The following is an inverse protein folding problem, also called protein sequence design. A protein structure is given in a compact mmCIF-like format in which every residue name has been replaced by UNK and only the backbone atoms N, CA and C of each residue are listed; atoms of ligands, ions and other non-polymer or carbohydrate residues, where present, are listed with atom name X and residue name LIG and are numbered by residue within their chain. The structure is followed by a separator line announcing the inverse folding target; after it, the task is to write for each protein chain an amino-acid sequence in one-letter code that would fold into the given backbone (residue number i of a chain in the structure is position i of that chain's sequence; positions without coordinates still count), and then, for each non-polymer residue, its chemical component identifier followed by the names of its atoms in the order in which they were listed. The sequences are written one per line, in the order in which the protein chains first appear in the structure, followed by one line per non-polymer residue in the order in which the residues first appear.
data_IF_409105841560
#
_entry.id   IF_409105841560
#
_cell.length_a   1.000
_cell.length_b   1.000
_cell.length_c   1.000
_cell.angle_alpha   90.00
_cell.angle_beta   90.00
_cell.angle_gamma   90.00
#
_symmetry.space_group_name_H-M   'P 1'
#
loop_
_entity.id
_entity.type
_entity.pdbx_description
1 polymer ?
#
# COMPACT_ATOMS: atom_id res chain seq x y z
N UNK A 1 -14.07 27.54 -8.86
CA UNK A 1 -12.30 27.98 -8.77
C UNK A 1 -11.94 26.58 -9.26
N UNK A 2 -11.41 26.91 -10.37
CA UNK A 2 -10.33 25.48 -10.74
C UNK A 2 -8.99 25.33 -10.33
N UNK A 3 -8.08 24.67 -9.32
CA UNK A 3 -6.99 24.94 -9.58
C UNK A 3 -6.27 23.51 -10.23
N UNK A 4 -5.27 23.46 -10.89
CA UNK A 4 -4.67 22.96 -11.99
C UNK A 4 -4.12 21.47 -10.88
N UNK A 5 -4.36 20.14 -11.50
CA UNK A 5 -3.60 18.78 -10.90
C UNK A 5 -2.61 19.00 -12.06
N UNK A 6 -1.38 18.94 -11.84
CA UNK A 6 -0.19 18.71 -13.06
C UNK A 6 -0.58 17.89 -13.24
N UNK A 7 -1.31 17.39 -14.85
CA UNK A 7 -1.32 16.01 -14.99
C UNK A 7 0.15 16.26 -16.49
N UNK A 8 0.64 15.34 -16.36
CA UNK A 8 1.27 14.88 -17.19
C UNK A 8 0.99 13.75 -17.98
N UNK A 9 0.33 13.97 -19.29
CA UNK A 9 0.16 13.38 -20.02
C UNK A 9 0.98 12.27 -21.03
N UNK A 10 2.31 11.51 -20.53
CA UNK A 10 2.31 10.89 -22.01
C UNK A 10 1.92 9.56 -22.33
N UNK A 11 1.66 9.42 -23.36
CA UNK A 11 1.92 8.41 -24.37
C UNK A 11 0.81 7.28 -23.81
N UNK A 12 -0.65 7.73 -22.59
CA UNK A 12 -1.52 6.22 -22.21
C UNK A 12 -1.23 5.88 -20.80
N UNK A 13 -0.24 6.49 -20.59
CA UNK A 13 0.06 6.27 -18.77
C UNK A 13 -0.53 7.04 -17.88
N UNK A 14 -1.44 7.34 -16.77
CA UNK A 14 -1.74 8.10 -15.84
C UNK A 14 -0.82 7.57 -14.61
N UNK A 15 0.62 8.35 -14.41
CA UNK A 15 1.13 8.18 -13.52
C UNK A 15 1.02 8.92 -12.55
N UNK A 16 0.23 8.60 -11.32
CA UNK A 16 -0.06 9.71 -10.06
C UNK A 16 0.83 9.75 -9.62
N UNK A 17 1.87 10.53 -9.55
CA UNK A 17 2.90 10.82 -8.50
C UNK A 17 2.37 10.36 -6.98
N UNK A 18 2.47 9.74 -6.28
CA UNK A 18 2.32 9.15 -4.97
C UNK A 18 3.46 9.10 -4.22
N UNK A 19 4.29 9.61 -3.32
CA UNK A 19 5.14 9.92 -2.29
C UNK A 19 4.86 8.61 -1.28
N UNK A 20 5.35 7.27 -1.05
CA UNK A 20 5.66 6.98 -0.12
C UNK A 20 6.13 7.18 1.34
N UNK A 21 5.35 7.42 2.07
CA UNK A 21 6.17 7.82 3.08
C UNK A 21 6.23 6.44 4.74
N UNK A 22 7.24 5.92 4.70
CA UNK A 22 8.13 5.47 5.77
C UNK A 22 8.21 6.17 7.32
N UNK A 23 8.08 4.72 8.46
CA UNK A 23 8.89 5.51 9.63
C UNK A 23 9.75 4.59 9.73
N UNK A 24 11.03 5.45 9.17
CA UNK A 24 12.56 4.48 10.06
C UNK A 24 12.99 3.85 11.21
N UNK A 25 12.88 2.68 11.45
CA UNK A 25 13.31 1.55 11.74
C UNK A 25 12.12 1.25 13.06
N UNK A 26 10.72 1.19 12.66
CA UNK A 26 10.04 0.70 12.96
C UNK A 26 9.45 -0.93 12.36
N UNK A 27 8.88 -1.73 13.65
CA UNK A 27 9.11 -2.69 13.45
C UNK A 27 7.30 -2.77 12.99
N UNK A 28 7.30 -3.54 11.82
CA UNK A 28 5.80 -3.76 11.27
C UNK A 28 4.70 -4.57 12.28
N UNK A 29 5.45 -5.65 12.99
CA UNK A 29 4.50 -6.19 13.92
C UNK A 29 4.34 -5.81 15.13
N UNK A 30 4.67 -4.92 15.15
CA UNK A 30 3.94 -3.88 16.27
C UNK A 30 2.57 -3.39 16.15
N UNK A 31 2.44 -3.77 14.68
CA UNK A 31 0.96 -2.52 14.40
C UNK A 31 -0.26 -3.92 14.69
N UNK A 32 0.31 -5.11 15.05
CA UNK A 32 -0.70 -6.08 15.70
C UNK A 32 -1.45 -5.65 16.67
N UNK A 33 -0.82 -4.77 17.90
CA UNK A 33 -1.76 -4.42 18.69
C UNK A 33 -2.15 -3.08 18.60
N UNK A 34 -2.11 -2.54 17.31
CA UNK A 34 -2.43 -1.42 17.12
C UNK A 34 -4.17 -1.52 16.05
N UNK A 35 -3.94 -2.69 15.65
CA UNK A 35 -5.29 -2.90 14.76
C UNK A 35 -6.39 -2.46 15.13
N UNK A 36 -6.98 -2.68 16.11
CA UNK A 36 -8.17 -1.94 16.72
C UNK A 36 -8.98 -0.67 16.64
N UNK A 37 -7.46 0.30 16.95
CA UNK A 37 -7.46 1.62 16.79
C UNK A 37 -7.67 1.78 15.63
N UNK A 38 -7.05 1.07 14.28
CA UNK A 38 -7.37 1.56 12.91
C UNK A 38 -8.46 0.64 12.50
N UNK A 39 -8.73 0.06 13.52
CA UNK A 39 -10.30 -0.55 12.01
C UNK A 39 -11.41 0.48 12.31
N UNK A 40 -11.55 1.77 13.07
CA UNK A 40 -12.23 2.85 12.54
C UNK A 40 -11.91 3.17 11.42
N UNK A 41 -10.56 3.53 11.15
CA UNK A 41 -9.76 4.09 9.46
C UNK A 41 -9.54 2.93 8.43
N UNK A 42 -10.38 1.82 9.02
CA UNK A 42 -10.31 0.89 7.71
C UNK A 42 -11.47 1.23 6.33
N UNK A 43 -11.03 0.94 4.94
CA UNK A 43 -12.05 1.50 4.18
C UNK A 43 -11.80 0.12 3.00
N UNK A 44 -10.79 -0.14 2.77
CA UNK A 44 -10.72 -1.54 1.84
C UNK A 44 -9.85 -2.32 1.95
N UNK A 45 -9.69 -3.62 1.51
CA UNK A 45 -8.27 -4.59 1.49
C UNK A 45 -8.83 -4.95 -0.10
N UNK A 46 -7.00 -5.46 -0.85
CA UNK A 46 -7.03 -5.67 -1.71
C UNK A 46 -5.89 -7.05 -1.74
N UNK A 47 -5.92 -7.81 -2.47
CA UNK A 47 -5.13 -9.19 -2.35
C UNK A 47 -4.31 -9.14 -3.95
N UNK A 48 -3.22 -8.84 -3.57
CA UNK A 48 -2.16 -9.05 -5.06
C UNK A 48 -1.49 -10.16 -5.12
N UNK A 49 -1.28 -11.17 -6.56
CA UNK A 49 0.25 -11.98 -6.73
C UNK A 49 0.83 -11.41 -7.06
N UNK A 50 1.86 -11.63 -6.47
CA UNK A 50 3.08 -11.13 -6.92
C UNK A 50 4.03 -12.45 -7.18
N UNK A 51 4.56 -12.34 -8.19
CA UNK A 51 5.53 -13.58 -8.90
C UNK A 51 6.65 -12.95 -8.90
N UNK A 52 7.48 -13.53 -8.48
CA UNK A 52 9.23 -13.37 -8.45
C UNK A 52 9.57 -14.38 -9.15
N UNK A 53 10.67 -14.08 -9.92
CA UNK A 53 11.05 -15.20 -11.16
C UNK A 53 12.99 -14.82 -11.49
N UNK A 54 13.52 -15.48 -11.77
CA UNK A 54 14.96 -14.92 -12.55
C UNK A 54 15.00 -13.81 -13.68
N UNK A 55 13.67 -13.59 -14.18
CA UNK A 55 13.36 -12.82 -15.33
C UNK A 55 13.02 -11.60 -14.55
N UNK A 56 12.43 -11.38 -13.33
CA UNK A 56 11.96 -10.26 -12.68
C UNK A 56 10.75 -9.88 -12.19
N UNK A 57 10.39 -9.06 -11.69
CA UNK A 57 8.79 -8.87 -10.88
C UNK A 57 7.81 -8.73 -11.62
N UNK A 58 7.09 -9.60 -11.38
CA UNK A 58 5.59 -9.50 -12.36
C UNK A 58 4.58 -9.65 -11.12
N UNK A 59 3.26 -8.75 -11.54
CA UNK A 59 1.97 -8.67 -11.13
C UNK A 59 0.60 -9.31 -11.61
N UNK A 60 0.02 -9.99 -10.98
CA UNK A 60 -1.67 -10.22 -11.81
C UNK A 60 -2.64 -9.46 -11.13
N UNK A 61 -3.19 -8.48 -12.08
CA UNK A 61 -4.46 -7.71 -11.54
C UNK A 61 -5.18 -7.61 -12.68
N UNK A 62 -6.51 -7.74 -12.37
CA UNK A 62 -7.49 -7.79 -13.29
C UNK A 62 -7.53 -8.56 -14.24
N UNK A 63 -7.04 -10.26 -13.83
CA UNK A 63 -7.18 -11.25 -14.98
C UNK A 63 -5.77 -10.65 -16.15
N UNK A 64 -4.79 -9.75 -15.53
CA UNK A 64 -3.83 -9.00 -16.27
C UNK A 64 -2.11 -9.58 -15.79
N UNK A 65 -1.50 -9.96 -16.74
CA UNK A 65 0.11 -9.83 -16.07
C UNK A 65 1.05 -8.80 -16.55
N UNK A 66 1.32 -8.39 -15.50
CA UNK A 66 2.57 -7.24 -15.77
C UNK A 66 3.88 -7.55 -15.48
N UNK A 67 4.55 -7.07 -16.05
CA UNK A 67 6.06 -7.11 -15.18
C UNK A 67 6.74 -6.19 -15.31
N UNK A 68 6.64 -6.11 -13.81
CA UNK A 68 7.50 -4.52 -13.01
C UNK A 68 8.62 -4.20 -13.39
N UNK A 69 8.85 -3.11 -14.33
CA UNK A 69 10.33 -2.32 -13.92
C UNK A 69 10.33 -1.31 -12.86
N UNK A 70 11.39 -1.69 -11.89
CA UNK A 70 11.64 -0.37 -10.84
C UNK A 70 12.20 0.86 -11.29
N UNK A 71 11.81 1.99 -11.36
CA UNK A 71 12.32 3.10 -11.28
C UNK A 71 12.58 3.86 -9.87
N UNK A 72 13.98 3.96 -9.71
CA UNK A 72 14.89 4.33 -8.28
C UNK A 72 14.88 5.78 -8.69
N UNK A 73 14.01 6.54 -7.07
CA UNK A 73 14.61 8.17 -7.04
C UNK A 73 15.65 7.80 -5.82
N UNK A 74 15.69 9.36 -5.19
CA UNK A 74 16.56 9.73 -4.08
C UNK A 74 15.32 9.48 -2.91
N UNK A 75 15.23 8.57 -1.99
CA UNK A 75 15.26 8.40 -0.33
C UNK A 75 15.37 9.86 0.37
N UNK A 76 14.78 10.61 0.78
CA UNK A 76 14.51 12.17 1.53
C UNK A 76 14.22 12.19 3.05
N UNK A 77 15.18 11.79 3.68
CA UNK A 77 14.61 12.07 5.30
C UNK A 77 13.92 13.17 5.66
N UNK A 78 13.11 13.19 7.12
CA UNK A 78 12.71 14.21 7.43
C UNK A 78 12.23 13.80 8.82
N UNK A 79 12.08 14.81 9.79
CA UNK A 79 11.76 14.37 11.25
C UNK A 79 10.47 15.00 11.36
N UNK A 80 9.74 14.61 11.89
CA UNK A 80 8.01 14.81 12.10
C UNK A 80 7.43 14.21 13.27
N UNK A 81 7.14 14.93 14.00
CA UNK A 81 6.22 14.83 15.56
C UNK A 81 6.74 13.82 15.99
N UNK A 82 8.16 13.28 16.56
CA UNK A 82 8.99 12.33 16.76
C UNK A 82 9.48 11.47 16.40
N UNK A 83 9.03 11.04 14.87
CA UNK A 83 9.37 10.39 13.96
C UNK A 83 10.49 10.63 13.11
N UNK A 84 11.42 9.76 12.61
CA UNK A 84 12.32 10.16 11.21
C UNK A 84 11.75 9.01 10.07
N UNK A 85 10.78 10.31 8.89
CA UNK A 85 10.54 9.73 8.12
C UNK A 85 11.06 9.40 6.92
N UNK A 86 10.93 8.67 5.96
CA UNK A 86 11.63 8.46 4.74
C UNK A 86 10.65 8.66 3.50
N UNK A 87 10.99 9.10 2.78
CA UNK A 87 9.83 9.77 1.35
C UNK A 87 10.90 9.09 0.26
N UNK A 88 10.04 8.18 -0.31
CA UNK A 88 10.17 6.92 -1.78
C UNK A 88 9.02 7.66 -2.44
N UNK A 89 9.57 7.95 -3.57
CA UNK A 89 9.12 8.94 -4.92
C UNK A 89 9.40 7.52 -6.14
N UNK A 90 10.05 6.55 -5.40
CA UNK A 90 10.50 5.48 -6.56
C UNK A 90 9.26 4.64 -7.00
N UNK A 91 8.84 3.97 -8.09
CA UNK A 91 7.52 3.64 -8.82
C UNK A 91 8.55 2.50 -9.93
N UNK A 92 7.14 1.55 -9.94
CA UNK A 92 7.37 0.63 -10.97
C UNK A 92 6.32 1.05 -12.26
N UNK A 93 6.99 0.86 -13.72
CA UNK A 93 6.59 1.15 -14.26
C UNK A 93 5.98 -0.40 -14.98
N UNK A 94 5.07 -0.53 -15.61
CA UNK A 94 4.14 -2.08 -15.87
C UNK A 94 4.15 -1.87 -17.53
N UNK A 95 5.06 -2.90 -17.81
CA UNK A 95 4.43 -3.54 -19.41
C UNK A 95 3.51 -5.22 -19.01
N UNK A 96 2.63 -4.70 -20.20
CA UNK A 96 1.67 -5.69 -20.03
C UNK A 96 2.44 -6.98 -21.16
N UNK A 97 2.29 -8.74 -20.05
CA UNK A 97 3.01 -9.51 -20.54
C UNK A 97 2.00 -10.38 -21.45
N UNK A 98 1.81 -10.47 -22.52
CA UNK A 98 0.80 -11.58 -23.43
C UNK A 98 1.20 -12.94 -23.09
N UNK A 99 2.47 -13.37 -22.78
CA UNK A 99 2.95 -14.57 -22.84
C UNK A 99 2.52 -15.19 -21.60
N UNK A 100 3.32 -16.76 -21.38
CA UNK A 100 3.06 -17.41 -20.15
C UNK A 100 3.61 -16.49 -19.03
N UNK A 101 3.33 -17.60 -17.40
CA UNK A 101 3.99 -16.98 -16.33
C UNK A 101 5.14 -17.46 -16.39
N UNK A 102 6.60 -17.00 -16.32
CA UNK A 102 7.46 -17.89 -15.99
C UNK A 102 7.89 -18.56 -15.41
N UNK A 103 8.20 -20.10 -15.43
CA UNK A 103 8.22 -21.42 -15.48
C UNK A 103 8.81 -21.40 -14.26
N UNK A 104 9.85 -20.98 -13.73
CA UNK A 104 10.86 -20.75 -12.08
C UNK A 104 10.76 -19.30 -11.80
N UNK A 105 9.02 -19.33 -11.14
CA UNK A 105 8.67 -18.55 -10.24
C UNK A 105 8.24 -19.10 -8.79
N UNK A 106 8.42 -18.37 -8.12
CA UNK A 106 7.16 -18.04 -6.84
C UNK A 106 6.18 -17.26 -6.33
N UNK A 107 5.48 -17.84 -6.24
CA UNK A 107 4.17 -17.29 -6.08
C UNK A 107 4.20 -16.40 -4.37
N UNK A 108 3.80 -15.06 -4.06
CA UNK A 108 3.32 -14.92 -2.96
C UNK A 108 1.72 -13.83 -2.96
N UNK A 109 1.09 -14.23 -2.18
CA UNK A 109 -0.18 -13.52 -1.83
C UNK A 109 -0.74 -12.38 -1.05
N UNK A 110 0.27 -10.95 -1.57
CA UNK A 110 -0.14 -9.93 -0.58
C UNK A 110 -1.38 -9.26 -0.25
N UNK A 111 -1.56 -9.55 0.92
CA UNK A 111 -2.60 -8.33 1.45
C UNK A 111 -2.12 -7.14 1.17
N UNK A 112 -3.22 -6.40 1.26
CA UNK A 112 -3.08 -4.92 1.22
C UNK A 112 -4.20 -4.38 1.85
N UNK A 113 -3.83 -4.15 3.13
CA UNK A 113 -5.15 -3.23 4.10
C UNK A 113 -5.28 -1.74 4.00
N UNK A 114 -6.36 -1.01 3.46
CA UNK A 114 -6.03 0.59 3.43
C UNK A 114 -6.63 1.48 4.16
N UNK A 115 -6.34 1.98 5.15
CA UNK A 115 -6.69 2.96 6.04
C UNK A 115 -6.70 4.63 5.80
N UNK A 116 -7.64 5.06 6.03
CA UNK A 116 -8.00 6.79 5.37
C UNK A 116 -8.93 7.62 6.58
N UNK A 117 -8.64 8.50 6.82
CA UNK A 117 -9.79 9.74 7.73
C UNK A 117 -10.81 10.17 7.22
N UNK A 118 -10.69 10.09 5.96
CA UNK A 118 -11.82 10.29 4.93
C UNK A 118 -13.13 9.45 4.67
N UNK A 119 -14.69 10.47 5.04
CA UNK A 119 -15.57 9.47 4.84
C UNK A 119 -15.95 8.69 3.24
N UNK A 120 -16.38 8.25 3.09
CA UNK A 120 -16.58 7.11 1.91
C UNK A 120 -16.93 7.99 0.86
N UNK A 121 -16.31 8.17 -0.08
CA UNK A 121 -16.59 8.73 -1.38
C UNK A 121 -15.73 10.53 -1.19
N UNK A 122 -15.02 11.18 -0.24
CA UNK A 122 -14.17 11.73 -0.26
C UNK A 122 -12.76 11.61 -0.99
N UNK A 123 -12.36 12.50 -1.39
CA UNK A 123 -10.93 12.57 -1.41
C UNK A 123 -10.07 12.39 -0.30
N UNK A 124 -9.17 11.47 -0.27
CA UNK A 124 -8.13 11.38 0.95
C UNK A 124 -6.77 12.05 0.39
N UNK A 125 -6.17 12.53 1.32
CA UNK A 125 -4.98 12.96 0.92
C UNK A 125 -4.02 12.33 0.90
N UNK A 126 -4.26 11.31 2.22
CA UNK A 126 -3.46 10.57 2.86
C UNK A 126 -4.15 8.96 3.06
N UNK A 127 -3.45 7.65 2.36
CA UNK A 127 -3.77 6.84 3.39
C UNK A 127 -2.50 5.73 3.96
N UNK A 128 -2.75 5.24 4.39
CA UNK A 128 -2.31 4.42 5.30
C UNK A 128 -2.29 2.96 5.32
N UNK A 129 -1.43 2.15 4.93
CA UNK A 129 -1.34 0.88 3.96
C UNK A 129 -0.74 0.29 5.13
N UNK A 130 -1.07 -0.96 5.14
CA UNK A 130 -0.44 -2.32 5.72
C UNK A 130 -0.65 -3.15 4.99
N UNK A 131 0.53 -4.18 4.40
CA UNK A 131 1.01 -5.35 3.53
C UNK A 131 1.18 -6.08 4.81
N UNK A 132 0.79 -7.20 4.18
CA UNK A 132 1.10 -8.68 5.36
C UNK A 132 0.76 -9.47 3.83
N UNK A 133 0.42 -11.11 5.00
CA UNK A 133 0.31 -12.29 4.46
C UNK A 133 -0.48 -12.80 5.69
N UNK A 134 -1.24 -13.58 4.83
CA UNK A 134 -2.19 -14.70 6.16
C UNK A 134 -1.39 -15.61 6.10
N UNK A 135 -1.64 -16.48 7.08
CA UNK A 135 -0.29 -17.94 7.41
C UNK A 135 -1.16 -18.46 7.11
N UNK A 136 -1.35 -19.83 5.90
CA UNK A 136 -2.12 -20.43 5.47
C UNK A 136 -2.56 -21.87 6.47
N UNK A 137 -3.19 -21.74 7.17
CA UNK A 137 -4.24 -22.77 7.46
C UNK A 137 -4.53 -23.25 6.32
N UNK A 138 -4.57 -25.03 6.30
CA UNK A 138 -4.49 -25.74 5.12
C UNK A 138 -6.18 -25.32 4.89
N UNK A 139 -6.92 -24.74 5.26
CA UNK A 139 -8.23 -24.54 5.25
C UNK A 139 -8.94 -23.91 4.43
N UNK A 140 -8.81 -23.42 3.06
CA UNK A 140 -10.26 -23.10 2.61
C UNK A 140 -11.13 -21.94 3.12
N UNK A 141 -10.36 -20.34 3.06
CA UNK A 141 -10.98 -19.23 3.05
C UNK A 141 -11.63 -19.08 1.47
N UNK A 142 -12.72 -19.81 1.52
CA UNK A 142 -13.61 -19.04 0.69
C UNK A 142 -13.70 -17.77 1.01
N UNK A 143 -13.27 -17.00 0.40
CA UNK A 143 -13.58 -15.45 0.56
C UNK A 143 -14.74 -15.28 -0.27
N UNK A 144 -16.31 -14.88 0.60
CA UNK A 144 -17.26 -15.17 -0.54
C UNK A 144 -18.25 -15.70 0.61
N UNK A 145 -18.35 -15.80 1.73
CA UNK A 145 -19.36 -16.50 2.87
C UNK A 145 -19.43 -15.19 3.57
N UNK A 146 -20.73 -14.85 3.75
CA UNK A 146 -21.08 -13.92 4.81
C UNK A 146 -21.34 -14.04 6.55
N UNK A 147 -19.68 -14.24 6.93
CA UNK A 147 -20.16 -14.00 8.39
C UNK A 147 -19.09 -12.84 9.16
N UNK A 148 -20.25 -12.40 9.55
CA UNK A 148 -19.96 -10.92 9.85
C UNK A 148 -19.45 -10.77 11.40
N UNK A 149 -18.10 -11.45 11.28
CA UNK A 149 -17.56 -11.67 13.21
C UNK A 149 -16.54 -12.46 13.30
N UNK A 150 -15.46 -12.91 11.31
CA UNK A 150 -14.30 -13.00 12.06
C UNK A 150 -13.42 -11.94 11.61
N UNK A 151 -12.33 -11.89 12.79
CA UNK A 151 -11.61 -10.92 13.20
C UNK A 151 -10.83 -10.75 11.80
N UNK A 152 -10.68 -9.89 10.81
CA UNK A 152 -9.74 -10.36 9.52
C UNK A 152 -8.33 -9.49 9.80
N UNK A 153 -8.11 -9.52 11.31
CA UNK A 153 -6.51 -9.55 11.08
C UNK A 153 -6.28 -11.20 11.88
N UNK A 154 -7.20 -12.20 12.01
CA UNK A 154 -6.71 -13.13 12.17
C UNK A 154 -5.77 -13.77 11.51
N UNK A 155 -4.51 -14.67 11.92
CA UNK A 155 -3.36 -15.31 11.11
C UNK A 155 -2.90 -13.99 9.86
N UNK A 156 -2.90 -12.69 10.16
CA UNK A 156 -2.53 -11.92 9.57
C UNK A 156 -1.11 -11.50 10.40
N UNK A 157 0.08 -11.73 9.33
CA UNK A 157 1.30 -10.92 9.82
C UNK A 157 1.69 -10.20 9.32
N UNK A 158 1.19 -8.79 9.30
CA UNK A 158 2.60 -7.50 8.94
C UNK A 158 3.55 -7.66 8.40
N UNK A 159 4.20 -7.70 6.94
CA UNK A 159 5.41 -7.49 6.89
C UNK A 159 6.05 -5.88 6.47
N UNK A 160 5.08 -5.23 6.20
CA UNK A 160 5.07 -3.74 5.90
C UNK A 160 4.16 -2.83 6.26
N UNK A 161 4.35 -1.58 6.18
CA UNK A 161 3.60 -0.44 6.27
C UNK A 161 4.29 0.56 6.20
N UNK A 162 3.66 1.87 5.11
CA UNK A 162 3.88 2.94 4.89
C UNK A 162 2.50 4.06 4.80
N UNK A 163 2.97 5.26 4.42
CA UNK A 163 1.47 5.78 3.81
C UNK A 163 2.00 6.74 2.96
N UNK A 164 0.24 6.34 1.56
CA UNK A 164 0.60 7.04 0.41
C UNK A 164 0.04 8.37 0.05
N UNK A 165 1.20 9.43 0.25
CA UNK A 165 0.61 11.17 0.01
C UNK A 165 0.09 10.81 -1.10
N UNK A 166 -1.20 11.08 -1.71
CA UNK A 166 -1.60 12.16 -3.11
C UNK A 166 -0.79 13.03 -3.44
N UNK A 167 -0.51 14.37 -2.36
CA UNK A 167 0.01 15.45 -2.48
C UNK A 167 1.28 15.93 -1.89
N UNK A 168 2.35 16.60 -2.21
CA UNK A 168 3.33 17.04 -1.47
C UNK A 168 3.50 17.32 0.37
N UNK A 169 4.10 16.88 0.82
CA UNK A 169 4.18 16.75 2.22
C UNK A 169 3.89 18.17 2.27
N UNK A 170 4.62 19.21 2.21
CA UNK A 170 4.17 20.65 2.69
C UNK A 170 2.74 21.19 2.71
N UNK A 171 1.81 19.84 2.08
CA UNK A 171 0.23 20.34 2.25
C UNK A 171 0.36 20.15 3.77
N UNK A 172 -0.69 20.95 4.08
CA UNK A 172 -0.90 20.89 5.95
C UNK A 172 -2.46 20.00 6.55
N UNK A 173 -2.78 19.33 4.65
CA UNK A 173 -3.95 18.34 5.27
C UNK A 173 -2.72 17.45 5.01
N UNK A 174 -2.39 16.88 4.60
CA UNK A 174 -0.90 15.98 4.41
C UNK A 174 -0.78 15.60 5.95
N UNK A 175 0.22 16.90 5.96
CA UNK A 175 0.60 16.19 7.39
C UNK A 175 -0.52 16.18 9.26
N UNK A 176 -1.75 17.10 8.83
CA UNK A 176 -2.87 16.75 9.71
C UNK A 176 -2.98 15.17 9.50
N UNK A 177 -3.79 14.78 8.53
CA UNK A 177 -3.91 13.34 8.89
C UNK A 177 -2.69 12.27 8.58
N UNK A 178 -1.71 12.32 8.36
CA UNK A 178 -0.68 12.16 9.00
C UNK A 178 -0.32 11.52 10.40
N UNK A 179 -0.66 13.31 11.22
CA UNK A 179 -0.27 12.84 12.45
C UNK A 179 -1.27 12.25 13.80
N UNK A 180 -2.69 12.49 12.83
CA UNK A 180 -3.30 11.33 13.32
C UNK A 180 -2.89 9.92 13.13
N UNK A 181 -2.85 9.27 12.35
CA UNK A 181 -2.30 8.16 11.93
C UNK A 181 -0.73 7.97 13.02
N UNK A 182 0.13 8.65 13.04
CA UNK A 182 1.02 8.81 13.94
C UNK A 182 0.81 8.51 15.47
N UNK A 183 0.19 9.56 16.10
CA UNK A 183 -0.41 9.81 17.25
C UNK A 183 -0.99 8.06 17.79
N UNK A 184 -1.66 7.12 17.05
CA UNK A 184 -2.05 5.83 17.05
C UNK A 184 -0.62 4.94 17.18
N UNK A 185 0.13 5.26 16.46
CA UNK A 185 1.33 4.30 16.58
C UNK A 185 2.44 4.76 17.40
N UNK A 186 2.39 5.90 18.28
CA UNK A 186 2.87 5.94 19.83
C UNK A 186 2.34 4.97 20.35
#
# INVERSE_FOLDING_TARGET
MGLNSLYYKYLGTIVMATTKIFIKDYDPLLLKKKFVKLDNYFRNQEITIELVSPDGLFVIESNKLWKLKPIDKDVVSQSFEGFELLFDSSYFERELVFSHIPYDHVNIDVVKMYYGQESIGKKSFLRFVVEGLYENDNNNHKIGDNKANSDKYFNFTPTNFYFLASESFDNVLVKKELNVFLSMLK
#
